data_IF_552221500942
#
_entry.id   IF_552221500942
#
_cell.length_a   1.000
_cell.length_b   1.000
_cell.length_c   1.000
_cell.angle_alpha   90.00
_cell.angle_beta   90.00
_cell.angle_gamma   90.00
#
_symmetry.space_group_name_H-M   'P 1'
#
loop_
_entity.id
_entity.type
_entity.pdbx_description
1 polymer ?
#
# COMPACT_ATOMS: atom_id res chain seq x y z
N UNK A 1 -8.06 -7.31 -22.43
CA UNK A 1 -6.39 -7.42 -21.95
C UNK A 1 -6.68 -6.65 -20.63
N UNK A 2 -5.12 -7.51 -20.31
CA UNK A 2 -4.99 -7.09 -18.36
C UNK A 2 -4.06 -6.03 -17.89
N UNK A 3 -4.03 -5.14 -17.09
CA UNK A 3 -2.96 -4.50 -17.19
C UNK A 3 -2.25 -4.94 -15.77
N UNK A 4 -0.55 -5.12 -15.55
CA UNK A 4 0.19 -5.19 -14.65
C UNK A 4 0.39 -3.94 -14.17
N UNK A 5 0.27 -3.81 -12.53
CA UNK A 5 0.70 -2.90 -12.09
C UNK A 5 1.21 -3.31 -10.61
N UNK A 6 2.87 -2.63 -10.48
CA UNK A 6 3.63 -2.86 -9.46
C UNK A 6 2.93 -1.87 -8.04
N UNK A 7 2.57 -2.12 -7.55
CA UNK A 7 1.63 -1.14 -6.29
C UNK A 7 2.67 -0.26 -5.80
N UNK A 8 3.62 -0.68 -5.46
CA UNK A 8 4.59 0.26 -4.78
C UNK A 8 5.23 1.45 -6.22
N UNK A 9 5.51 1.20 -6.95
CA UNK A 9 6.23 1.78 -8.01
C UNK A 9 5.73 2.37 -8.80
N UNK A 10 4.39 1.74 -9.45
CA UNK A 10 3.80 2.11 -10.39
C UNK A 10 3.51 1.76 -11.70
N UNK A 11 5.05 1.46 -11.80
CA UNK A 11 5.15 0.80 -13.06
C UNK A 11 4.44 -0.43 -13.70
N UNK A 12 3.71 -0.21 -14.86
CA UNK A 12 2.81 -0.91 -15.61
C UNK A 12 3.16 -1.13 -16.78
N UNK A 13 2.28 -2.78 -17.23
CA UNK A 13 2.92 -3.19 -18.71
C UNK A 13 1.14 -3.84 -19.02
N UNK A 14 0.76 -4.16 -20.12
CA UNK A 14 -0.53 -4.33 -20.92
C UNK A 14 -0.19 -5.91 -21.73
N UNK A 15 -1.22 -6.75 -21.29
CA UNK A 15 -1.02 -7.73 -21.64
C UNK A 15 -2.41 -8.12 -22.43
N UNK A 16 -2.16 -8.67 -23.60
CA UNK A 16 -3.31 -8.99 -24.28
C UNK A 16 -4.01 -10.91 -24.52
N UNK A 17 -4.90 -11.19 -23.93
CA UNK A 17 -5.26 -12.17 -23.74
C UNK A 17 -5.19 -12.84 -25.61
N UNK A 18 -4.48 -13.92 -24.86
CA UNK A 18 -4.78 -15.36 -26.32
C UNK A 18 -6.26 -16.25 -26.51
N UNK A 19 -7.36 -15.41 -26.23
CA UNK A 19 -8.57 -16.09 -26.22
C UNK A 19 -8.85 -17.51 -27.64
N UNK A 20 -8.12 -17.01 -28.50
CA UNK A 20 -8.31 -18.46 -29.51
C UNK A 20 -7.51 -19.53 -29.08
N UNK A 21 -6.27 -19.46 -28.30
CA UNK A 21 -5.80 -20.24 -27.70
C UNK A 21 -5.77 -20.97 -26.98
N UNK A 22 -6.08 -19.96 -25.70
CA UNK A 22 -6.23 -20.78 -24.32
C UNK A 22 -7.86 -19.78 -23.99
N UNK A 23 -8.82 -20.49 -24.25
CA UNK A 23 -10.27 -19.82 -23.94
C UNK A 23 -10.56 -19.64 -22.63
N UNK A 24 -10.62 -21.12 -22.33
CA UNK A 24 -11.23 -21.05 -20.55
C UNK A 24 -10.20 -20.70 -19.68
N UNK A 25 -8.77 -20.47 -20.24
CA UNK A 25 -7.98 -19.95 -19.10
C UNK A 25 -8.25 -18.29 -19.08
N UNK A 26 -8.49 -17.98 -19.97
CA UNK A 26 -8.64 -16.01 -20.40
C UNK A 26 -9.82 -15.95 -19.69
N UNK A 27 -10.87 -16.88 -20.09
CA UNK A 27 -12.29 -16.80 -19.07
C UNK A 27 -12.23 -16.73 -17.83
N UNK A 28 -11.75 -18.27 -17.23
CA UNK A 28 -11.30 -18.47 -15.88
C UNK A 28 -10.23 -16.98 -14.91
N UNK A 29 -9.67 -16.65 -15.84
CA UNK A 29 -8.45 -15.35 -15.26
C UNK A 29 -9.38 -13.82 -15.05
N UNK A 30 -10.04 -13.73 -16.23
CA UNK A 30 -10.70 -12.51 -16.47
C UNK A 30 -11.91 -12.42 -15.24
N UNK A 31 -12.56 -13.83 -15.46
CA UNK A 31 -13.46 -13.52 -14.09
C UNK A 31 -12.91 -13.69 -12.75
N UNK A 32 -11.60 -13.64 -12.45
CA UNK A 32 -10.77 -13.64 -11.16
C UNK A 32 -10.54 -12.40 -10.99
N UNK A 33 -10.33 -11.23 -12.10
CA UNK A 33 -10.07 -10.33 -11.61
C UNK A 33 -11.22 -9.18 -10.92
N UNK A 34 -10.48 -7.82 -11.11
CA UNK A 34 -9.06 -7.52 -10.17
C UNK A 34 -8.58 -8.11 -9.24
N UNK A 35 -7.28 -8.73 -9.55
CA UNK A 35 -6.49 -9.19 -8.38
C UNK A 35 -5.32 -8.48 -7.89
N UNK A 36 -5.23 -8.29 -6.63
CA UNK A 36 -4.21 -7.72 -6.07
C UNK A 36 -3.74 -8.72 -4.86
N UNK A 37 -1.90 -8.94 -4.47
CA UNK A 37 -1.53 -9.98 -4.01
C UNK A 37 0.16 -9.65 -3.92
N UNK A 38 0.56 -10.52 -3.67
CA UNK A 38 1.97 -10.41 -3.15
C UNK A 38 2.30 -11.17 -4.16
N UNK A 39 3.46 -10.53 -5.02
CA UNK A 39 4.24 -11.35 -5.72
C UNK A 39 5.56 -11.61 -6.01
N UNK A 40 5.78 -12.78 -6.59
CA UNK A 40 7.79 -13.53 -5.92
C UNK A 40 8.22 -13.98 -6.86
N UNK A 41 9.39 -12.99 -6.71
CA UNK A 41 10.42 -14.26 -8.00
C UNK A 41 10.45 -15.28 -7.87
N UNK A 42 10.31 -16.60 -9.30
CA UNK A 42 10.27 -17.86 -9.15
C UNK A 42 11.92 -18.65 -8.56
N UNK A 43 12.01 -19.33 -8.08
CA UNK A 43 14.08 -19.82 -7.87
C UNK A 43 14.02 -20.45 -8.83
N UNK A 44 13.04 -21.68 -9.29
CA UNK A 44 13.66 -22.63 -10.35
C UNK A 44 13.13 -21.93 -11.76
N UNK A 45 12.29 -21.07 -12.15
CA UNK A 45 12.58 -21.05 -13.49
C UNK A 45 13.17 -19.80 -14.09
N UNK A 46 14.07 -19.37 -13.65
CA UNK A 46 14.67 -17.88 -14.39
C UNK A 46 14.15 -16.97 -14.37
N UNK A 47 14.11 -16.02 -15.51
CA UNK A 47 13.36 -14.43 -15.50
C UNK A 47 11.89 -15.05 -15.24
N UNK A 48 11.32 -15.06 -14.48
CA UNK A 48 10.00 -15.73 -14.34
C UNK A 48 9.77 -14.28 -12.66
N UNK A 49 8.51 -14.16 -12.54
CA UNK A 49 7.33 -13.45 -11.96
C UNK A 49 6.49 -14.27 -11.77
N UNK A 50 5.89 -14.65 -10.20
CA UNK A 50 4.55 -14.76 -10.40
C UNK A 50 3.87 -14.32 -9.31
N UNK A 51 2.38 -14.67 -9.46
CA UNK A 51 1.64 -13.62 -8.09
C UNK A 51 0.69 -15.03 -8.11
N UNK A 52 0.13 -15.23 -6.51
CA UNK A 52 -0.53 -16.59 -6.22
C UNK A 52 -1.86 -15.55 -5.86
N UNK A 53 -2.69 -16.08 -6.51
CA UNK A 53 -3.91 -15.88 -6.61
C UNK A 53 -4.86 -16.03 -5.90
N UNK A 54 -5.84 -15.41 -4.76
CA UNK A 54 -6.41 -15.34 -3.38
C UNK A 54 -7.35 -15.90 -3.36
N UNK A 55 -8.10 -16.63 -4.38
CA UNK A 55 -8.88 -17.89 -4.69
C UNK A 55 -8.24 -18.45 -5.59
N UNK A 56 -8.66 -19.74 -5.39
CA UNK A 56 -8.11 -21.00 -6.00
C UNK A 56 -8.87 -21.08 -7.52
N UNK A 57 -8.31 -21.10 -8.43
CA UNK A 57 -9.08 -21.21 -9.84
C UNK A 57 -7.97 -22.33 -10.52
N UNK A 58 -9.34 -23.40 -10.57
CA UNK A 58 -8.79 -24.86 -11.12
C UNK A 58 -9.21 -24.73 -12.85
N UNK A 59 -8.51 -25.15 -14.09
CA UNK A 59 -8.61 -25.02 -15.00
C UNK A 59 -7.76 -25.81 -15.76
N UNK A 60 -8.02 -26.72 -16.58
CA UNK A 60 -7.25 -27.67 -17.34
C UNK A 60 -6.31 -26.94 -17.93
N UNK A 61 -5.03 -27.89 -18.12
CA UNK A 61 -4.14 -26.97 -18.88
C UNK A 61 -4.36 -26.86 -20.11
N UNK A 62 -4.28 -25.42 -20.85
CA UNK A 62 -4.37 -24.88 -22.46
C UNK A 62 -3.19 -24.21 -22.95
N UNK A 63 -2.95 -24.63 -24.12
CA UNK A 63 -1.77 -24.08 -24.76
C UNK A 63 -0.68 -24.00 -23.78
N UNK A 64 -0.51 -25.44 -23.24
CA UNK A 64 0.48 -25.13 -21.82
C UNK A 64 2.07 -25.56 -22.84
N UNK A 65 3.05 -25.09 -22.13
CA UNK A 65 3.98 -25.38 -22.57
C UNK A 65 5.34 -24.77 -21.12
N UNK A 66 6.57 -25.34 -20.97
CA UNK A 66 7.76 -25.22 -20.83
C UNK A 66 8.57 -24.17 -21.60
N UNK A 67 8.38 -24.34 -22.64
CA UNK A 67 9.16 -23.42 -23.65
C UNK A 67 8.43 -22.04 -23.41
N UNK A 68 8.90 -20.71 -23.28
CA UNK A 68 8.41 -19.43 -22.95
C UNK A 68 9.36 -18.19 -23.61
N UNK A 69 8.86 -17.29 -24.02
CA UNK A 69 9.30 -16.37 -24.56
C UNK A 69 9.47 -15.23 -23.44
N UNK A 70 9.96 -14.26 -23.66
CA UNK A 70 10.08 -13.14 -23.24
C UNK A 70 8.89 -12.06 -23.42
N UNK A 71 8.00 -11.36 -22.80
CA UNK A 71 6.55 -10.93 -22.70
C UNK A 71 5.38 -12.12 -22.57
N UNK A 72 5.59 -13.43 -22.55
CA UNK A 72 4.49 -14.45 -22.62
C UNK A 72 3.97 -14.15 -20.68
N UNK A 73 2.77 -14.63 -20.68
CA UNK A 73 2.40 -14.92 -19.70
C UNK A 73 1.33 -15.76 -19.43
N UNK A 74 1.56 -16.67 -17.79
CA UNK A 74 1.40 -18.08 -18.18
C UNK A 74 0.41 -18.13 -16.91
N UNK A 75 -0.40 -19.23 -16.98
CA UNK A 75 -1.13 -19.68 -15.71
C UNK A 75 -1.05 -21.08 -15.24
N UNK A 76 -1.07 -21.77 -14.55
CA UNK A 76 -1.13 -23.20 -13.65
C UNK A 76 -1.57 -23.24 -12.22
N UNK A 77 -2.17 -24.73 -11.68
CA UNK A 77 -2.64 -24.52 -10.50
C UNK A 77 -1.63 -25.95 -10.38
N UNK A 78 -1.44 -26.06 -8.93
CA UNK A 78 -1.00 -26.79 -8.15
C UNK A 78 -2.20 -27.35 -7.03
N UNK A 79 -2.36 -28.84 -7.13
CA UNK A 79 -3.06 -29.24 -5.96
C UNK A 79 -2.27 -29.81 -4.94
N UNK A 80 -2.77 -29.70 -3.46
CA UNK A 80 -2.09 -30.10 -2.67
C UNK A 80 -1.15 -31.34 -2.74
N UNK A 81 -0.09 -31.35 -2.49
CA UNK A 81 0.88 -32.94 -2.47
C UNK A 81 1.26 -33.06 -3.77
N UNK A 82 0.76 -32.10 -4.67
CA UNK A 82 1.34 -32.82 -6.32
C UNK A 82 2.88 -32.29 -6.75
N UNK A 83 3.62 -31.83 -6.15
CA UNK A 83 4.76 -31.36 -6.07
C UNK A 83 5.34 -31.40 -4.86
N UNK A 84 6.88 -31.22 -4.93
CA UNK A 84 7.55 -31.00 -3.43
C UNK A 84 7.53 -29.34 -3.04
N UNK A 85 7.47 -29.59 -1.87
CA UNK A 85 6.68 -28.19 -0.99
C UNK A 85 5.22 -27.13 -1.55
N UNK A 86 4.39 -28.23 -2.40
CA UNK A 86 3.41 -27.55 -2.22
C UNK A 86 2.29 -28.18 -1.05
N UNK A 87 2.21 -27.79 -0.12
CA UNK A 87 1.56 -28.23 1.13
C UNK A 87 -0.25 -27.82 0.96
N UNK A 88 -0.22 -26.74 0.41
CA UNK A 88 -1.69 -26.44 0.06
C UNK A 88 -1.87 -26.38 -1.50
N UNK A 89 -3.08 -26.11 -2.11
CA UNK A 89 -3.82 -25.90 -3.44
C UNK A 89 -3.47 -24.36 -3.80
N UNK A 90 -3.28 -24.26 -4.90
CA UNK A 90 -3.21 -22.93 -5.08
C UNK A 90 -2.81 -22.86 -6.28
N UNK A 91 -3.36 -21.66 -6.99
CA UNK A 91 -3.04 -21.12 -8.87
C UNK A 91 -2.50 -19.80 -8.76
N UNK A 92 -1.64 -19.46 -10.02
CA UNK A 92 -1.38 -18.48 -9.92
C UNK A 92 -0.93 -17.61 -11.81
N UNK A 93 -0.87 -16.76 -11.74
CA UNK A 93 -0.56 -16.13 -13.13
C UNK A 93 1.00 -15.38 -12.95
N UNK A 94 2.18 -16.31 -13.77
CA UNK A 94 3.35 -15.83 -14.38
C UNK A 94 3.40 -15.03 -15.22
N UNK A 95 4.83 -14.42 -15.31
CA UNK A 95 5.04 -13.50 -16.79
C UNK A 95 6.65 -13.65 -16.62
N UNK A 96 7.01 -13.80 -18.17
CA UNK A 96 8.92 -14.10 -18.42
C UNK A 96 9.02 -12.68 -19.20
N UNK A 97 9.92 -12.45 -18.27
CA UNK A 97 10.51 -11.25 -18.87
C UNK A 97 12.23 -11.07 -19.53
N UNK A 98 12.35 -12.32 -19.43
CA UNK A 98 14.03 -12.57 -20.38
C UNK A 98 14.14 -14.14 -20.65
N UNK A 99 15.44 -14.34 -21.72
CA UNK A 99 15.66 -15.48 -22.34
C UNK A 99 15.86 -16.86 -21.41
N UNK A 100 16.26 -16.46 -20.65
CA UNK A 100 16.91 -17.50 -19.26
C UNK A 100 15.91 -18.39 -19.11
N UNK A 101 14.22 -17.65 -18.95
CA UNK A 101 12.88 -18.15 -18.07
C UNK A 101 12.51 -18.80 -18.90
N UNK A 102 12.48 -20.46 -17.96
CA UNK A 102 11.60 -21.52 -18.35
C UNK A 102 11.25 -22.59 -17.22
N UNK A 103 9.63 -22.33 -17.43
CA UNK A 103 9.01 -23.01 -15.83
C UNK A 103 9.29 -24.12 -15.66
N UNK A 104 9.73 -24.02 -14.56
CA UNK A 104 10.47 -25.72 -12.98
C UNK A 104 10.05 -25.57 -12.64
N UNK A 105 9.96 -26.81 -11.81
CA UNK A 105 9.58 -27.14 -10.69
C UNK A 105 10.91 -28.21 -10.15
N UNK A 106 11.42 -28.72 -9.15
CA UNK A 106 12.82 -29.25 -8.57
C UNK A 106 12.14 -30.79 -9.02
N UNK A 107 11.25 -31.44 -9.88
CA UNK A 107 11.22 -32.32 -10.83
C UNK A 107 11.77 -31.92 -12.43
N UNK A 108 12.18 -30.84 -12.77
CA UNK A 108 12.35 -30.59 -14.05
C UNK A 108 11.15 -29.61 -14.13
N UNK A 109 10.75 -29.57 -16.18
CA UNK A 109 10.32 -28.46 -16.79
C UNK A 109 8.48 -28.91 -16.29
N UNK A 110 8.22 -27.28 -16.01
CA UNK A 110 6.54 -27.50 -15.66
C UNK A 110 5.78 -26.64 -16.65
N UNK A 111 4.88 -27.40 -17.31
CA UNK A 111 3.99 -26.80 -17.93
C UNK A 111 3.51 -25.85 -17.80
N UNK A 112 3.05 -24.27 -18.10
CA UNK A 112 2.17 -23.59 -17.76
C UNK A 112 1.03 -22.86 -18.94
N UNK A 113 -0.32 -22.70 -19.19
CA UNK A 113 -0.88 -22.30 -19.98
C UNK A 113 -1.07 -21.17 -20.20
N UNK A 114 -0.12 -20.42 -21.64
CA UNK A 114 0.33 -19.65 -22.38
C UNK A 114 -1.35 -18.64 -23.07
N UNK A 115 -1.46 -17.91 -21.82
CA UNK A 115 -3.07 -17.39 -22.05
C UNK A 115 -2.97 -15.51 -22.57
N UNK A 116 -1.83 -15.22 -21.89
CA UNK A 116 -1.72 -13.53 -22.62
C UNK A 116 -0.07 -13.35 -22.91
N UNK A 117 -0.28 -12.44 -23.33
CA UNK A 117 1.26 -11.40 -23.81
C UNK A 117 1.60 -10.23 -23.72
N UNK A 118 2.60 -9.93 -23.06
CA UNK A 118 2.90 -8.42 -22.79
C UNK A 118 2.75 -7.55 -24.38
N UNK A 119 2.35 -6.31 -24.26
CA UNK A 119 2.40 -5.92 -25.57
C UNK A 119 2.42 -4.46 -25.33
N UNK A 120 3.32 -3.31 -26.20
CA UNK A 120 3.79 -1.90 -26.15
C UNK A 120 5.42 -1.73 -25.77
N UNK A 121 5.60 -1.03 -24.69
CA UNK A 121 6.56 -0.69 -23.89
C UNK A 121 6.68 -1.25 -22.39
N UNK A 122 7.69 -2.38 -22.30
CA UNK A 122 7.53 -2.93 -21.00
C UNK A 122 8.89 -3.19 -20.04
N UNK A 123 9.52 -2.42 -20.29
CA UNK A 123 11.00 -2.22 -20.04
C UNK A 123 10.95 -1.81 -18.91
N UNK A 124 10.14 -1.20 -18.77
CA UNK A 124 10.10 -0.18 -17.00
C UNK A 124 9.51 -1.04 -16.38
N UNK A 125 8.26 -1.89 -16.25
CA UNK A 125 7.97 -3.34 -15.90
C UNK A 125 8.67 -4.50 -15.50
N UNK A 126 9.68 -4.92 -16.61
CA UNK A 126 10.66 -6.34 -17.07
C UNK A 126 11.75 -5.36 -15.85
N UNK A 127 12.20 -4.18 -16.23
CA UNK A 127 13.67 -3.91 -14.40
C UNK A 127 13.04 -3.93 -13.66
N UNK A 128 11.90 -3.80 -13.58
CA UNK A 128 11.26 -3.97 -11.66
C UNK A 128 10.99 -5.35 -11.52
N UNK A 129 10.78 -5.85 -12.50
CA UNK A 129 10.65 -7.94 -12.83
C UNK A 129 12.05 -7.94 -12.58
N UNK A 130 13.21 -7.72 -13.16
CA UNK A 130 14.28 -7.97 -13.00
C UNK A 130 15.31 -7.46 -11.64
N UNK A 131 14.75 -6.25 -10.50
CA UNK A 131 14.69 -6.25 -9.64
C UNK A 131 14.59 -7.05 -8.25
N UNK A 132 13.34 -7.32 -8.11
CA UNK A 132 12.76 -8.77 -6.92
C UNK A 132 13.42 -9.68 -6.95
N UNK A 133 14.47 -10.03 -8.02
CA UNK A 133 15.87 -10.80 -7.91
C UNK A 133 16.17 -10.74 -6.32
N UNK A 134 16.38 -9.60 -6.10
CA UNK A 134 16.86 -9.23 -5.03
C UNK A 134 16.36 -8.81 -4.03
N UNK A 135 14.89 -8.19 -3.99
CA UNK A 135 14.48 -7.52 -2.83
C UNK A 135 13.01 -8.71 -2.70
N UNK A 136 13.15 -10.07 -3.41
CA UNK A 136 12.22 -11.29 -2.49
C UNK A 136 11.04 -11.17 -3.44
N UNK A 137 10.39 -10.22 -3.31
CA UNK A 137 8.70 -9.83 -3.17
C UNK A 137 8.55 -8.44 -2.90
N UNK A 138 7.62 -8.12 -3.67
CA UNK A 138 6.66 -6.83 -4.13
C UNK A 138 5.40 -7.42 -4.14
N UNK A 139 4.26 -6.20 -4.21
CA UNK A 139 3.16 -6.52 -4.49
C UNK A 139 2.67 -5.91 -6.05
N UNK A 140 1.48 -6.62 -6.43
CA UNK A 140 1.17 -6.33 -7.82
C UNK A 140 -0.27 -6.05 -8.00
N UNK A 141 -0.86 -5.69 -8.90
CA UNK A 141 -2.11 -5.52 -9.15
C UNK A 141 -2.38 -6.08 -10.54
N UNK A 142 -3.35 -6.98 -11.12
CA UNK A 142 -3.45 -7.49 -12.33
C UNK A 142 -5.21 -6.77 -12.42
N UNK A 143 -5.76 -6.43 -13.41
CA UNK A 143 -6.60 -5.65 -13.89
C UNK A 143 -7.50 -5.65 -15.26
N UNK A 144 -8.77 -6.12 -15.42
CA UNK A 144 -8.62 -5.78 -17.11
C UNK A 144 -8.65 -4.24 -17.16
N UNK A 145 -8.02 -4.17 -18.27
CA UNK A 145 -7.61 -2.77 -18.83
C UNK A 145 -8.88 -2.21 -19.95
N UNK A 146 -10.39 -2.47 -19.72
CA UNK A 146 -11.49 -1.98 -20.15
C UNK A 146 -11.18 -0.49 -19.43
N UNK A 147 -11.60 0.37 -20.53
CA UNK A 147 -11.57 2.17 -20.21
C UNK A 147 -12.16 3.03 -19.23
N UNK A 148 -12.56 1.60 -18.09
CA UNK A 148 -13.55 2.47 -16.70
C UNK A 148 -12.86 1.80 -15.28
N UNK A 149 -11.79 3.17 -14.67
CA UNK A 149 -11.39 2.01 -13.63
C UNK A 149 -12.64 2.29 -12.31
N UNK A 150 -12.54 0.88 -12.32
CA UNK A 150 -13.97 0.85 -10.85
C UNK A 150 -12.36 0.10 -9.89
N UNK A 151 -13.16 0.95 -9.01
CA UNK A 151 -12.37 0.99 -7.94
C UNK A 151 -11.76 -0.55 -7.24
N UNK A 152 -10.52 -0.86 -7.21
CA UNK A 152 -9.88 -2.02 -6.56
C UNK A 152 -9.32 -1.60 -5.30
N UNK A 153 -9.91 -2.91 -4.86
CA UNK A 153 -9.14 -3.23 -3.16
C UNK A 153 -8.20 -3.77 -3.49
N UNK A 154 -7.43 -3.18 -2.77
CA UNK A 154 -5.39 -3.85 -2.70
C UNK A 154 -5.77 -4.45 -1.20
N UNK A 155 -5.47 -5.81 -1.02
CA UNK A 155 -5.31 -6.56 0.66
C UNK A 155 -3.61 -5.93 0.59
N UNK A 156 -3.12 -5.58 1.89
CA UNK A 156 -2.20 -5.08 2.42
C UNK A 156 -1.19 -6.59 2.69
N UNK A 157 -0.17 -6.62 2.50
CA UNK A 157 0.43 -8.01 2.62
C UNK A 157 1.54 -7.25 3.35
N UNK A 158 1.68 -7.68 5.15
CA UNK A 158 2.61 -7.63 5.85
C UNK A 158 4.01 -8.78 5.50
N UNK A 159 5.32 -8.47 4.60
CA UNK A 159 6.29 -9.01 4.49
C UNK A 159 6.69 -10.48 5.89
N UNK A 160 6.50 -9.26 7.10
CA UNK A 160 6.50 -10.24 8.69
C UNK A 160 5.52 -10.95 9.30
N UNK A 161 4.40 -10.85 8.45
CA UNK A 161 3.32 -11.61 8.74
C UNK A 161 2.41 -12.44 7.78
N UNK A 162 2.53 -13.85 7.80
CA UNK A 162 1.74 -14.53 6.65
C UNK A 162 0.77 -14.80 6.59
N UNK A 163 -0.26 -13.70 7.13
CA UNK A 163 -1.89 -13.85 7.21
C UNK A 163 -1.69 -12.15 6.14
N UNK A 164 -2.28 -12.21 5.22
CA UNK A 164 -3.47 -11.04 4.20
C UNK A 164 -4.23 -10.34 5.72
N UNK A 165 -3.95 -8.76 5.71
CA UNK A 165 -4.96 -8.16 6.00
C UNK A 165 -5.62 -6.97 5.23
N UNK A 166 -6.77 -7.89 4.75
CA UNK A 166 -7.77 -7.39 3.78
C UNK A 166 -8.46 -5.65 4.67
N UNK A 167 -7.93 -5.17 3.72
CA UNK A 167 -8.66 -3.51 3.59
C UNK A 167 -8.91 -2.96 2.70
N UNK A 168 -10.67 -3.01 2.81
CA UNK A 168 -11.26 -2.69 1.28
C UNK A 168 -11.00 -1.00 1.32
N UNK A 169 -10.86 -0.82 0.04
CA UNK A 169 -10.28 0.37 -0.66
C UNK A 169 -11.47 1.12 -1.67
N UNK A 170 -12.04 1.96 -1.70
CA UNK A 170 -13.00 2.79 -2.75
C UNK A 170 -12.09 3.88 -3.55
N UNK A 171 -11.71 3.67 -4.72
CA UNK A 171 -10.86 4.76 -5.39
C UNK A 171 -12.39 5.51 -6.39
N UNK A 172 -12.68 6.72 -6.11
CA UNK A 172 -13.53 7.31 -6.43
C UNK A 172 -12.94 8.14 -7.52
N UNK A 173 -14.16 8.70 -8.94
CA UNK A 173 -13.10 9.06 -10.13
C UNK A 173 -12.46 10.74 -9.85
N UNK A 174 -12.51 10.95 -8.66
CA UNK A 174 -11.50 12.24 -8.46
C UNK A 174 -10.47 11.96 -7.54
N UNK A 175 -9.94 10.53 -8.10
CA UNK A 175 -8.53 9.97 -7.39
C UNK A 175 -8.90 10.18 -5.55
N UNK A 176 -9.89 10.49 -5.31
CA UNK A 176 -10.08 10.29 -3.59
C UNK A 176 -10.83 8.66 -3.13
N UNK A 177 -10.16 8.10 -1.67
CA UNK A 177 -10.23 7.08 -1.22
C UNK A 177 -11.00 7.60 -0.52
N UNK A 178 -12.16 6.44 -0.47
CA UNK A 178 -13.52 6.34 0.28
C UNK A 178 -13.71 5.05 0.62
N UNK A 179 -14.54 4.63 1.91
CA UNK A 179 -14.78 3.63 2.21
C UNK A 179 -16.30 3.82 2.66
N UNK A 180 -16.93 2.50 2.20
CA UNK A 180 -18.19 2.16 2.06
C UNK A 180 -18.71 1.16 3.50
N UNK A 181 -19.65 1.18 4.23
CA UNK A 181 -19.63 0.65 5.64
C UNK A 181 -20.44 -0.72 5.09
N UNK A 182 -19.37 -1.59 5.39
CA UNK A 182 -19.84 -2.85 6.26
C UNK A 182 -21.14 -2.97 7.50
N UNK A 183 -21.99 -3.46 7.10
CA UNK A 183 -22.70 -3.30 8.47
C UNK A 183 -22.73 -4.90 9.38
N UNK A 184 -22.09 -6.12 8.74
CA UNK A 184 -21.34 -6.92 9.53
C UNK A 184 -20.70 -7.58 10.96
N UNK A 185 -19.53 -6.58 10.46
CA UNK A 185 -18.31 -7.14 11.46
C UNK A 185 -18.06 -6.34 12.47
N UNK A 186 -18.54 -4.93 12.98
CA UNK A 186 -17.89 -3.81 14.13
C UNK A 186 -16.97 -3.60 13.76
N UNK A 187 -16.00 -3.94 12.71
CA UNK A 187 -14.54 -4.31 13.19
C UNK A 187 -14.26 -2.86 13.03
N UNK A 188 -12.80 -2.47 13.46
CA UNK A 188 -11.74 -1.30 13.23
C UNK A 188 -11.69 -1.21 12.02
N UNK A 189 -12.13 0.10 11.22
CA UNK A 189 -11.87 0.51 10.36
C UNK A 189 -10.95 2.04 9.92
N UNK A 190 -9.46 1.76 9.28
CA UNK A 190 -8.40 2.95 9.16
C UNK A 190 -8.49 3.35 7.84
N UNK A 191 -8.62 4.35 7.52
CA UNK A 191 -8.64 4.75 6.00
C UNK A 191 -7.11 5.34 6.23
N UNK A 192 -6.65 4.12 4.99
CA UNK A 192 -4.95 4.60 4.10
C UNK A 192 -4.82 5.36 3.08
N UNK A 193 -3.67 6.26 2.96
CA UNK A 193 -3.60 7.00 2.16
C UNK A 193 -2.73 7.06 1.80
N UNK A 194 -1.74 6.55 0.59
CA UNK A 194 -0.26 6.56 0.17
C UNK A 194 0.31 8.24 -0.26
N UNK A 195 1.57 8.48 -0.13
CA UNK A 195 1.88 9.62 -0.96
C UNK A 195 2.92 9.01 -1.70
N UNK A 196 3.38 9.74 -2.86
CA UNK A 196 4.79 9.48 -3.78
C UNK A 196 6.03 9.02 -3.84
N UNK A 197 6.17 9.91 -2.18
CA UNK A 197 7.35 9.90 -1.05
C UNK A 197 7.32 8.79 -0.54
N UNK A 198 6.26 8.20 -0.65
CA UNK A 198 6.39 6.57 0.24
C UNK A 198 5.52 6.55 1.86
N UNK A 199 5.71 7.34 2.44
CA UNK A 199 4.59 8.30 3.64
C UNK A 199 3.28 7.65 3.52
N UNK A 200 2.44 7.41 4.41
CA UNK A 200 1.23 6.85 4.88
C UNK A 200 0.48 8.04 5.67
N UNK A 201 -0.23 8.40 5.13
CA UNK A 201 -1.94 9.07 6.16
C UNK A 201 -2.76 7.84 6.28
N UNK A 202 -2.83 7.90 8.13
CA UNK A 202 -3.79 6.38 8.64
C UNK A 202 -5.20 8.04 9.29
N UNK A 203 -6.28 7.28 8.87
CA UNK A 203 -7.20 7.91 9.94
C UNK A 203 -8.41 7.34 9.83
N UNK A 204 -9.22 7.05 11.16
CA UNK A 204 -9.69 5.85 11.67
C UNK A 204 -10.69 6.07 12.95
N UNK A 205 -11.84 5.43 13.29
CA UNK A 205 -12.73 5.26 14.30
C UNK A 205 -12.49 3.27 14.29
N UNK A 206 -11.74 3.66 15.93
CA UNK A 206 -11.84 2.57 16.60
C UNK A 206 -12.97 2.28 17.69
N UNK A 207 -13.82 1.72 17.62
CA UNK A 207 -14.67 0.71 18.46
C UNK A 207 -14.41 -0.72 19.19
N UNK A 208 -13.49 -0.66 20.07
CA UNK A 208 -13.86 -1.70 21.25
C UNK A 208 -12.68 -2.57 21.76
N UNK A 209 -13.07 -2.56 22.97
CA UNK A 209 -11.91 -3.34 24.17
C UNK A 209 -11.22 -1.89 25.13
N UNK A 210 -12.41 -1.00 25.69
CA UNK A 210 -12.28 -0.08 26.51
C UNK A 210 -11.16 1.00 26.09
N UNK A 211 -10.61 1.10 24.75
CA UNK A 211 -10.32 2.34 24.13
C UNK A 211 -11.53 2.29 22.75
N UNK A 212 -11.67 3.80 22.58
CA UNK A 212 -12.31 4.88 21.96
C UNK A 212 -11.17 5.26 20.89
N UNK A 213 -10.77 4.94 19.87
CA UNK A 213 -10.18 5.57 18.89
C UNK A 213 -10.88 6.78 18.48
N UNK A 214 -10.87 8.27 19.02
CA UNK A 214 -11.88 9.60 18.42
C UNK A 214 -11.05 9.87 17.16
N UNK A 215 -11.93 10.54 16.48
CA UNK A 215 -11.63 11.31 15.49
C UNK A 215 -10.79 12.18 15.80
N UNK A 216 -9.69 11.81 15.87
CA UNK A 216 -8.20 12.59 16.12
C UNK A 216 -6.96 11.60 16.35
N UNK A 217 -6.87 10.31 16.35
CA UNK A 217 -6.02 9.51 16.31
C UNK A 217 -5.12 9.15 15.04
N UNK A 218 -4.56 9.01 14.96
CA UNK A 218 -3.38 9.04 13.53
C UNK A 218 -2.06 8.33 13.89
N UNK A 219 -2.06 7.04 12.68
CA UNK A 219 -1.08 5.86 12.86
C UNK A 219 -0.05 6.54 11.75
N UNK A 220 1.18 6.16 12.16
CA UNK A 220 2.53 6.17 11.37
C UNK A 220 3.07 4.36 11.23
N UNK A 221 3.28 4.36 10.08
CA UNK A 221 4.17 2.91 9.36
C UNK A 221 5.53 3.35 8.34
N UNK A 222 6.50 3.28 9.52
CA UNK A 222 7.51 3.69 8.31
C UNK A 222 8.74 2.80 8.92
N UNK A 223 9.18 2.17 8.00
CA UNK A 223 10.46 0.88 8.40
C UNK A 223 10.63 0.21 9.53
N UNK A 224 9.15 -0.76 9.39
CA UNK A 224 8.38 -1.84 10.38
C UNK A 224 8.15 -1.22 12.07
N UNK A 225 8.01 0.60 11.88
CA UNK A 225 7.87 1.04 13.18
C UNK A 225 5.88 1.36 13.10
N UNK A 226 5.20 0.71 13.98
CA UNK A 226 3.91 1.46 13.38
C UNK A 226 3.79 2.29 15.24
N UNK A 227 2.93 3.48 14.67
CA UNK A 227 3.06 4.11 16.02
C UNK A 227 1.23 4.79 15.87
N UNK A 228 0.70 4.88 16.79
CA UNK A 228 -0.42 6.03 17.10
C UNK A 228 -0.19 6.96 17.73
N UNK A 229 -0.44 8.30 17.22
CA UNK A 229 -0.56 9.39 18.25
C UNK A 229 -2.01 9.95 18.96
N UNK A 230 -2.04 10.53 20.08
CA UNK A 230 -3.63 10.39 20.03
C UNK A 230 -3.80 11.73 21.23
N UNK A 231 -4.71 11.80 21.61
CA UNK A 231 -5.25 13.15 22.16
C UNK A 231 -5.65 12.56 23.73
N UNK A 232 -4.89 12.79 24.62
CA UNK A 232 -5.65 12.27 26.14
C UNK A 232 -6.49 13.85 26.93
N UNK A 233 -6.77 12.92 27.50
CA UNK A 233 -8.03 13.67 28.54
C UNK A 233 -7.51 15.08 29.08
N UNK A 234 -6.68 15.54 28.88
CA UNK A 234 -6.04 16.99 29.33
C UNK A 234 -5.51 17.43 28.02
N UNK A 235 -6.08 16.68 26.59
CA UNK A 235 -5.42 17.44 25.50
C UNK A 235 -3.93 17.28 25.30
N UNK A 236 -3.11 16.75 26.32
CA UNK A 236 -1.85 15.86 26.16
C UNK A 236 -1.77 14.98 24.80
N UNK A 237 -1.17 15.27 24.23
CA UNK A 237 -0.72 14.41 23.13
C UNK A 237 0.52 13.20 23.42
N UNK A 238 -0.57 11.87 22.99
CA UNK A 238 0.50 10.71 23.60
C UNK A 238 0.57 9.89 22.31
N UNK A 239 1.74 9.32 22.52
CA UNK A 239 1.89 8.14 21.30
C UNK A 239 1.90 7.04 21.74
N UNK A 240 1.39 5.91 21.32
CA UNK A 240 1.81 4.50 21.43
C UNK A 240 2.50 3.75 20.67
N UNK A 241 3.21 2.49 20.28
CA UNK A 241 4.33 2.09 19.06
C UNK A 241 3.81 0.48 19.49
N UNK A 242 3.57 0.13 18.05
CA UNK A 242 3.17 -1.34 18.00
C UNK A 242 4.35 -2.17 18.04
N UNK A 243 4.05 -3.42 18.71
CA UNK A 243 5.14 -4.77 18.81
C UNK A 243 4.94 -5.15 17.69
N UNK A 244 4.23 -5.84 16.80
CA UNK A 244 3.75 -6.90 15.94
C UNK A 244 3.02 -6.17 14.41
N UNK A 245 3.15 -5.12 14.19
CA UNK A 245 2.74 -5.06 12.90
C UNK A 245 1.07 -4.00 13.23
N UNK A 246 1.04 -3.91 14.53
CA UNK A 246 -0.77 -3.22 14.81
C UNK A 246 -1.65 -3.91 15.59
N UNK A 247 -1.06 -5.33 16.57
CA UNK A 247 -1.71 -6.48 17.11
C UNK A 247 -1.15 -6.25 18.41
N UNK A 248 -0.22 -5.68 18.78
CA UNK A 248 -0.54 -5.50 20.55
C UNK A 248 1.13 -3.59 20.46
N UNK A 249 0.39 -3.14 21.30
CA UNK A 249 0.70 -1.38 21.79
C UNK A 249 0.85 -1.54 23.51
N UNK A 250 2.26 -0.78 22.88
CA UNK A 250 2.90 -0.23 24.06
C UNK A 250 1.63 0.77 24.83
N UNK A 251 1.95 0.61 26.37
CA UNK A 251 1.04 2.14 27.28
C UNK A 251 1.81 3.21 26.42
N UNK A 252 0.55 4.11 26.53
CA UNK A 252 1.04 5.45 25.88
C UNK A 252 2.04 6.48 26.80
N UNK A 253 2.42 6.83 25.56
CA UNK A 253 3.71 7.64 26.49
C UNK A 253 3.31 9.39 26.34
N UNK A 254 3.30 10.07 27.21
CA UNK A 254 3.46 11.53 27.09
C UNK A 254 4.20 12.07 25.77
N UNK A 255 4.35 12.99 24.75
CA UNK A 255 5.13 13.88 23.60
C UNK A 255 5.66 14.85 24.34
N UNK A 256 4.57 15.96 25.48
CA UNK A 256 5.06 16.81 26.24
C UNK A 256 4.89 17.82 24.89
N UNK A 257 3.83 17.34 24.15
CA UNK A 257 3.17 18.46 23.59
C UNK A 257 1.53 18.78 23.84
N UNK A 258 0.55 19.48 23.74
CA UNK A 258 -0.40 19.58 23.91
C UNK A 258 -1.35 20.10 22.84
N UNK A 259 -2.39 19.83 22.31
CA UNK A 259 -3.04 20.35 21.36
C UNK A 259 -4.61 19.05 20.80
N UNK A 260 -5.04 19.34 20.38
CA UNK A 260 -6.27 18.40 19.35
C UNK A 260 -5.77 18.36 17.94
N UNK A 261 -6.69 17.63 17.49
CA UNK A 261 -6.75 17.16 15.86
C UNK A 261 -5.25 16.79 15.33
N UNK A 262 -4.33 15.99 15.94
CA UNK A 262 -2.59 16.03 15.35
C UNK A 262 -2.83 15.50 13.92
N UNK A 263 -2.20 15.81 13.11
CA UNK A 263 -1.90 15.20 12.08
C UNK A 263 -0.32 15.01 11.60
N UNK A 264 -0.16 13.39 11.45
CA UNK A 264 1.68 13.09 11.41
C UNK A 264 1.78 12.93 9.66
N UNK A 265 2.94 13.59 9.60
CA UNK A 265 3.39 12.79 8.30
C UNK A 265 5.14 12.42 8.27
N UNK A 266 4.91 11.43 7.93
CA UNK A 266 6.67 10.43 7.84
C UNK A 266 7.62 11.34 6.64
N UNK A 267 8.67 11.72 6.82
CA UNK A 267 9.73 12.86 5.60
C UNK A 267 10.83 11.85 5.19
N UNK A 268 10.43 10.44 5.60
CA UNK A 268 11.95 9.60 5.38
C UNK A 268 12.80 10.02 6.30
N UNK A 269 14.11 9.00 6.78
CA UNK A 269 15.12 8.88 7.07
C UNK A 269 14.90 8.79 9.00
N UNK A 270 13.18 8.48 9.40
CA UNK A 270 13.01 8.52 10.66
C UNK A 270 12.25 9.60 11.03
N UNK A 271 12.54 11.18 10.08
CA UNK A 271 12.14 12.44 10.28
C UNK A 271 10.81 12.58 10.54
N UNK A 272 9.69 12.70 11.40
CA UNK A 272 8.41 13.20 11.20
C UNK A 272 7.98 14.57 11.66
N UNK A 273 7.14 14.78 10.79
CA UNK A 273 6.63 15.71 11.30
C UNK A 273 4.88 16.18 11.84
N UNK A 274 4.90 16.69 12.99
CA UNK A 274 3.31 16.55 13.51
C UNK A 274 2.95 18.20 13.11
N UNK A 275 1.33 18.03 13.05
CA UNK A 275 0.64 19.27 12.83
C UNK A 275 -0.66 19.20 13.98
N UNK A 276 -0.75 19.82 14.44
CA UNK A 276 -1.54 19.85 15.87
C UNK A 276 -2.30 21.27 15.85
N UNK A 277 -3.45 21.54 16.63
CA UNK A 277 -4.29 22.75 17.44
C UNK A 277 -4.05 22.96 19.02
N UNK A 278 -3.02 23.60 19.42
CA UNK A 278 -3.33 24.32 20.55
C UNK A 278 -4.30 25.49 20.70
N UNK A 279 -4.17 26.12 22.57
CA UNK A 279 -4.52 26.85 22.73
C UNK A 279 -4.09 28.51 21.75
N UNK A 280 -2.98 28.50 21.60
CA UNK A 280 -2.42 29.35 20.08
C UNK A 280 -3.32 29.44 18.98
N UNK A 281 -3.67 28.15 18.20
CA UNK A 281 -3.93 27.85 17.18
C UNK A 281 -3.24 26.75 16.45
N UNK A 282 -3.23 26.78 14.96
CA UNK A 282 -2.57 25.72 14.34
C UNK A 282 -0.53 25.80 15.18
N UNK A 283 -0.06 24.67 15.37
CA UNK A 283 0.89 24.58 16.04
C UNK A 283 2.13 23.10 15.20
N UNK A 284 2.89 23.29 14.99
CA UNK A 284 4.06 22.46 14.34
C UNK A 284 5.25 21.56 15.15
N UNK A 285 5.16 20.39 15.01
CA UNK A 285 6.61 20.04 15.67
C UNK A 285 6.94 19.16 14.75
N UNK A 286 8.95 18.90 14.71
CA UNK A 286 9.24 17.76 14.17
C UNK A 286 10.32 16.98 15.07
N UNK A 287 10.63 15.97 14.51
CA UNK A 287 11.56 15.23 15.42
C UNK A 287 12.32 14.29 14.40
N UNK A 288 13.18 13.06 14.93
CA UNK A 288 14.31 12.09 14.47
C UNK A 288 12.96 10.86 15.43
N UNK A 289 12.43 11.35 15.85
CA UNK A 289 11.19 10.29 15.93
C UNK A 289 10.03 10.68 16.51
N UNK A 290 8.60 10.36 16.75
CA UNK A 290 7.87 10.64 17.89
C UNK A 290 8.03 10.94 19.06
N UNK A 291 8.78 10.78 19.98
CA UNK A 291 9.48 10.69 21.17
C UNK A 291 10.60 11.84 21.29
N UNK A 292 10.86 12.58 20.13
CA UNK A 292 11.63 13.83 20.12
C UNK A 292 10.84 14.78 19.44
N UNK A 293 9.82 15.41 19.25
CA UNK A 293 8.90 15.73 18.74
C UNK A 293 8.77 17.49 19.42
N UNK A 294 9.97 18.39 18.83
CA UNK A 294 9.99 19.57 19.23
C UNK A 294 9.18 20.74 18.46
N UNK A 295 8.58 21.18 19.34
CA UNK A 295 7.79 23.03 18.52
C UNK A 295 8.69 23.63 17.66
N UNK A 296 8.10 23.37 16.24
CA UNK A 296 9.06 24.92 15.38
C UNK A 296 8.23 25.68 15.98
N UNK A 297 8.96 26.85 15.88
CA UNK A 297 7.73 28.35 15.70
C UNK A 297 8.02 28.41 14.43
N UNK A 298 6.87 28.56 13.44
CA UNK A 298 7.67 28.86 12.20
C UNK A 298 7.79 30.11 11.67
N UNK A 299 6.93 31.10 12.41
CA UNK A 299 6.54 32.73 12.63
C UNK A 299 5.82 33.20 13.20
N UNK A 300 6.65 34.37 14.33
CA UNK A 300 6.12 34.73 15.71
C UNK A 300 4.48 35.61 15.51
N UNK A 301 4.20 35.57 14.02
CA UNK A 301 2.78 36.81 13.39
C UNK A 301 1.95 35.67 12.80
N UNK A 302 1.63 34.69 12.96
CA UNK A 302 1.20 33.81 11.76
C UNK A 302 0.16 33.28 12.84
N UNK A 303 -1.25 33.61 13.58
CA UNK A 303 -1.87 32.73 13.90
C UNK A 303 -3.37 32.29 13.40
N UNK A 304 -2.99 30.73 13.21
CA UNK A 304 -4.90 30.63 12.61
C UNK A 304 -5.96 29.71 13.30
N UNK A 305 -6.68 30.41 13.46
CA UNK A 305 -7.85 29.66 14.04
C UNK A 305 -8.90 29.22 13.65
N UNK A 306 -9.32 27.91 13.90
CA UNK A 306 -10.77 27.52 13.11
C UNK A 306 -10.44 26.72 12.46
N UNK A 307 -9.53 25.86 11.97
CA UNK A 307 -9.50 24.98 10.96
C UNK A 307 -9.86 23.32 11.70
N UNK A 308 -10.72 22.98 10.81
CA UNK A 308 -10.85 21.81 11.14
C UNK A 308 -10.13 20.08 11.05
N UNK A 309 -9.41 20.09 10.26
CA UNK A 309 -8.61 19.22 10.47
C UNK A 309 -7.04 19.50 9.83
N UNK A 310 -5.83 19.51 10.10
CA UNK A 310 -4.49 20.28 9.28
C UNK A 310 -3.96 19.06 8.35
N UNK A 311 -3.85 19.60 7.41
CA UNK A 311 -3.29 18.16 6.31
C UNK A 311 -1.89 18.68 6.08
N UNK A 312 -1.24 17.54 6.48
CA UNK A 312 0.62 17.46 5.94
C UNK A 312 0.80 17.07 4.90
N UNK A 313 1.29 17.79 3.83
CA UNK A 313 1.59 17.17 2.74
C UNK A 313 3.26 17.46 2.79
N UNK A 314 4.32 16.78 2.17
CA UNK A 314 5.58 16.89 2.01
C UNK A 314 5.84 17.14 0.54
N UNK A 315 6.85 18.60 0.60
CA UNK A 315 6.77 18.61 -0.93
C UNK A 315 8.11 18.68 -2.00
N UNK A 316 8.83 17.53 -0.57
CA UNK A 316 10.31 17.08 -0.84
C UNK A 316 11.13 17.13 0.31
N UNK A 317 12.14 16.70 0.00
CA UNK A 317 13.01 16.82 1.96
C UNK A 317 13.38 17.66 2.76
N UNK A 318 13.01 18.86 2.07
CA UNK A 318 13.29 20.08 3.20
C UNK A 318 12.33 20.98 3.32
N UNK A 319 10.67 20.27 2.61
CA UNK A 319 9.59 21.18 2.65
C UNK A 319 8.74 20.87 2.93
N UNK A 320 7.39 21.31 4.27
CA UNK A 320 6.34 20.81 4.09
C UNK A 320 5.26 21.45 3.79
N UNK A 321 3.85 21.28 3.43
CA UNK A 321 2.78 22.13 3.17
C UNK A 321 1.74 21.50 4.40
N UNK A 322 1.58 22.31 5.04
CA UNK A 322 -0.24 22.30 5.72
C UNK A 322 -1.28 22.87 5.27
N UNK A 323 -2.37 22.15 5.00
CA UNK A 323 -3.40 22.73 3.89
C UNK A 323 -4.47 22.59 4.91
N UNK A 324 -5.04 23.50 5.01
CA UNK A 324 -6.01 23.64 6.17
C UNK A 324 -7.41 24.17 6.42
N UNK A 325 -8.25 23.73 6.02
CA UNK A 325 -9.55 24.13 5.57
C UNK A 325 -10.27 25.23 6.57
N UNK A 326 -10.35 26.40 6.50
CA UNK A 326 -10.92 26.93 7.20
C UNK A 326 -12.71 27.09 7.08
N UNK A 327 -13.24 26.72 7.90
CA UNK A 327 -14.52 26.65 8.54
C UNK A 327 -15.79 28.09 8.03
N UNK A 328 -15.64 28.11 7.15
CA UNK A 328 -16.68 29.58 6.85
C UNK A 328 -16.20 30.50 6.39
N UNK A 329 -15.07 30.56 6.09
CA UNK A 329 -14.05 31.39 5.28
C UNK A 329 -14.62 31.51 3.82
N UNK A 330 -14.78 32.82 2.99
CA UNK A 330 -15.31 33.05 1.70
C UNK A 330 -13.87 32.74 0.71
N UNK A 331 -12.97 32.92 1.27
CA UNK A 331 -11.63 32.86 0.31
C UNK A 331 -10.85 31.10 0.35
N UNK A 332 -10.32 30.34 -0.43
CA UNK A 332 -10.07 28.98 -0.92
C UNK A 332 -8.74 28.76 0.29
N UNK A 333 -8.62 27.87 0.42
CA UNK A 333 -7.81 27.36 1.00
C UNK A 333 -6.20 27.83 1.37
N UNK A 334 -6.19 27.75 3.16
CA UNK A 334 -4.55 28.87 2.84
C UNK A 334 -3.72 27.69 3.17
N UNK A 335 -2.65 27.53 2.13
CA UNK A 335 -1.42 26.51 1.95
C UNK A 335 -0.30 27.45 2.56
N UNK A 336 0.00 26.73 3.77
CA UNK A 336 1.36 27.25 4.42
C UNK A 336 2.40 26.63 4.06
N UNK A 337 3.91 27.10 3.30
CA UNK A 337 4.52 26.41 3.07
C UNK A 337 5.94 26.45 4.12
N UNK A 338 5.97 25.84 5.29
CA UNK A 338 6.70 25.43 6.02
C UNK A 338 7.91 24.67 5.71
N UNK A 339 9.42 25.54 5.89
CA UNK A 339 10.38 25.10 5.21
C UNK A 339 11.07 24.38 6.71
N UNK A 340 11.47 23.30 6.16
CA UNK A 340 11.85 22.33 7.76
C UNK A 340 13.45 22.50 8.08
N UNK A 341 13.96 22.53 9.02
CA UNK A 341 15.60 22.66 9.35
C UNK A 341 16.45 22.21 8.26
N UNK A 342 17.54 22.59 7.59
CA UNK A 342 18.39 22.00 7.01
C UNK A 342 19.39 21.38 8.07
N UNK A 343 19.38 20.82 8.97
CA UNK A 343 20.13 20.51 10.01
C UNK A 343 20.44 18.75 9.49
N UNK A 344 22.55 18.58 9.82
CA UNK A 344 21.95 17.03 10.01
C UNK A 344 22.02 16.88 11.44
N UNK A 345 21.32 15.99 11.15
CA UNK A 345 20.89 15.14 12.62
C UNK A 345 21.56 14.02 13.34
#
# INVERSE_FOLDING_TARGET
>A
MIRFTFLHTGETAIAMLRENEAPETCRAITAALPVASVCHHASYSGSEGVVILPELVCVPPENATAEVRPGDVGYTWFAAGSAYGVVQAFSEICWFYDQDARPSMHEGPAPVSLFARFTGDTEAFFRRSRAMRRSGVTCLLAESASDERDAVVVPYYDPANEAPITAHEVVTGDGAVRLAPDAATGGCRLLRRRYPNGSWFLSGEVVGGGWTIGSADLALVEDGLAAVLSVGGTNELVVSFSHDGGATWSSARPTGLRGTKPSLLALGNGVVALAYDDESGLSFACGSSVTDLRPIHPFANATIHGLAHPILLSLGPNRLCCAAHAVGARTPDTLLIIPLPTGRA
#
